data_IF_460264352015
#
_entry.id   IF_460264352015
#
_cell.length_a   1.000
_cell.length_b   1.000
_cell.length_c   1.000
_cell.angle_alpha   90.00
_cell.angle_beta   90.00
_cell.angle_gamma   90.00
#
_symmetry.space_group_name_H-M   'P 1'
#
loop_
_entity.id
_entity.type
_entity.pdbx_description
1 polymer ?
#
# COMPACT_ATOMS: atom_id res chain seq x y z
N UNK A 1 -31.56 22.47 10.67
CA UNK A 1 -31.76 22.76 9.53
C UNK A 1 -30.63 23.25 8.57
N UNK A 2 -30.37 24.24 9.09
CA UNK A 2 -28.95 24.78 8.82
C UNK A 2 -27.63 24.29 8.25
N UNK A 3 -27.19 23.10 9.10
CA UNK A 3 -26.28 22.30 9.25
C UNK A 3 -25.98 22.01 7.72
N UNK A 4 -27.17 21.38 6.82
CA UNK A 4 -27.22 20.76 5.92
C UNK A 4 -27.18 21.65 4.21
N UNK A 5 -27.61 23.08 4.38
CA UNK A 5 -26.94 23.98 3.66
C UNK A 5 -25.77 24.13 3.69
N UNK A 6 -25.29 24.46 4.80
CA UNK A 6 -23.57 24.64 4.48
C UNK A 6 -22.86 23.40 4.23
N UNK A 7 -22.96 22.12 4.10
CA UNK A 7 -22.24 20.79 3.80
C UNK A 7 -22.67 21.00 1.43
N UNK A 8 -23.97 20.95 1.54
CA UNK A 8 -24.31 21.22 0.13
C UNK A 8 -24.10 22.40 -0.13
N UNK A 9 -23.27 23.61 0.52
CA UNK A 9 -22.62 24.81 0.20
C UNK A 9 -21.16 24.38 -0.49
N UNK A 10 -20.36 23.54 0.51
CA UNK A 10 -19.18 23.38 0.46
C UNK A 10 -18.48 22.13 -1.04
N UNK A 11 -19.89 21.18 -0.86
CA UNK A 11 -19.68 20.24 -1.82
C UNK A 11 -19.98 21.50 -3.22
N UNK A 12 -20.80 22.45 -3.12
CA UNK A 12 -20.63 22.63 -4.23
C UNK A 12 -19.66 23.43 -4.89
N UNK A 13 -18.88 24.25 -3.98
CA UNK A 13 -17.49 25.11 -3.55
C UNK A 13 -16.72 24.17 -4.40
N UNK A 14 -16.29 22.63 -4.14
CA UNK A 14 -15.24 21.71 -4.45
C UNK A 14 -15.31 21.57 -5.91
N UNK A 15 -16.58 21.15 -6.82
CA UNK A 15 -16.77 20.95 -8.04
C UNK A 15 -16.50 22.17 -8.82
N UNK A 16 -16.45 23.29 -8.39
CA UNK A 16 -16.19 24.77 -9.64
C UNK A 16 -14.63 24.91 -9.52
N UNK A 17 -13.90 24.56 -9.20
CA UNK A 17 -12.43 24.60 -9.54
C UNK A 17 -11.73 23.66 -10.41
N UNK A 18 -12.44 23.07 -11.54
CA UNK A 18 -11.43 22.91 -12.88
C UNK A 18 -11.67 24.07 -13.79
N UNK A 19 -10.52 24.68 -14.02
CA UNK A 19 -10.04 24.62 -15.57
C UNK A 19 -9.71 25.87 -15.35
N UNK A 20 -8.29 26.44 -15.50
CA UNK A 20 -7.96 27.04 -16.39
C UNK A 20 -6.14 26.49 -17.06
N UNK A 21 -6.50 25.91 -17.91
CA UNK A 21 -5.15 24.68 -19.08
C UNK A 21 -4.90 26.79 -19.62
N UNK A 22 -3.50 26.76 -19.02
CA UNK A 22 -3.39 28.42 -20.20
C UNK A 22 -2.36 27.79 -21.04
N UNK A 23 -2.61 27.59 -22.06
CA UNK A 23 -2.15 27.36 -23.49
C UNK A 23 -1.13 28.43 -23.72
N UNK A 24 -0.08 28.27 -23.52
CA UNK A 24 1.36 28.72 -23.47
C UNK A 24 1.72 28.75 -25.03
N UNK A 25 2.31 30.57 -25.57
CA UNK A 25 2.08 30.30 -27.42
C UNK A 25 3.52 29.41 -27.60
N UNK A 26 3.44 28.62 -28.64
CA UNK A 26 3.96 27.57 -29.42
C UNK A 26 5.14 28.52 -30.10
N UNK A 27 6.47 28.19 -29.34
CA UNK A 27 7.88 28.79 -29.94
C UNK A 27 8.53 27.62 -30.36
N UNK A 28 8.93 27.56 -31.50
CA UNK A 28 9.60 26.71 -32.79
C UNK A 28 10.70 26.85 -32.24
N UNK A 29 11.12 25.70 -31.76
CA UNK A 29 12.68 24.78 -31.20
C UNK A 29 13.35 25.01 -33.12
N UNK A 30 14.57 26.54 -32.39
CA UNK A 30 15.72 26.57 -33.48
C UNK A 30 16.68 24.91 -32.87
N UNK A 31 16.77 24.34 -34.28
CA UNK A 31 17.50 23.14 -34.04
C UNK A 31 18.99 23.25 -33.34
N UNK A 32 19.40 22.85 -31.91
CA UNK A 32 20.62 23.12 -31.51
C UNK A 32 21.90 22.17 -32.23
N UNK A 33 22.80 22.49 -32.07
CA UNK A 33 23.87 22.16 -33.01
C UNK A 33 24.00 20.16 -32.18
N UNK A 34 24.14 19.14 -33.10
CA UNK A 34 23.92 17.81 -32.72
C UNK A 34 25.30 17.68 -32.31
N UNK A 35 25.65 17.04 -30.66
CA UNK A 35 26.55 17.49 -29.96
C UNK A 35 26.07 15.65 -30.20
N UNK A 36 26.65 14.79 -30.74
CA UNK A 36 26.67 13.32 -30.60
C UNK A 36 27.46 12.54 -29.68
N UNK A 37 26.20 12.97 -28.24
CA UNK A 37 27.17 12.40 -26.80
C UNK A 37 26.44 10.86 -27.23
N UNK A 38 27.37 9.79 -26.79
CA UNK A 38 26.92 8.19 -26.76
C UNK A 38 25.67 8.15 -25.66
N UNK A 39 24.59 7.12 -25.81
CA UNK A 39 23.58 7.47 -24.75
C UNK A 39 24.09 6.84 -23.37
N UNK A 40 24.57 7.36 -22.92
CA UNK A 40 25.13 7.31 -21.13
C UNK A 40 23.81 5.73 -20.76
N UNK A 41 24.46 5.26 -20.59
CA UNK A 41 23.79 3.75 -19.66
C UNK A 41 22.88 4.19 -18.70
N UNK A 42 21.74 4.26 -18.62
CA UNK A 42 20.96 4.48 -17.57
C UNK A 42 21.49 3.59 -16.58
N UNK A 43 21.44 3.92 -15.41
CA UNK A 43 22.03 3.04 -13.70
C UNK A 43 20.83 2.21 -14.41
N UNK A 44 21.21 0.34 -13.88
CA UNK A 44 20.10 -0.08 -14.00
C UNK A 44 19.57 -0.57 -12.38
N UNK A 45 18.25 -0.08 -12.57
CA UNK A 45 17.45 0.10 -11.45
C UNK A 45 17.54 -1.36 -10.82
N UNK A 46 17.85 -1.57 -9.24
CA UNK A 46 18.23 -2.57 -8.72
C UNK A 46 17.09 -2.88 -8.43
N UNK A 47 17.08 -4.93 -8.39
CA UNK A 47 15.61 -5.06 -8.38
C UNK A 47 15.18 -5.12 -7.43
N UNK A 48 13.57 -4.43 -6.75
CA UNK A 48 13.14 -4.34 -6.05
C UNK A 48 13.31 -5.30 -4.67
N UNK A 49 14.03 -5.18 -3.43
CA UNK A 49 14.46 -5.28 -2.49
C UNK A 49 13.13 -6.66 -2.23
N UNK A 50 12.93 -7.83 -2.35
CA UNK A 50 12.38 -8.75 -1.82
C UNK A 50 11.91 -8.74 -0.06
N UNK A 51 10.42 -7.81 -0.21
CA UNK A 51 10.01 -7.68 1.24
C UNK A 51 9.77 -9.50 2.07
N UNK A 52 10.31 -8.95 3.24
CA UNK A 52 11.41 -9.68 4.49
C UNK A 52 9.92 -11.11 4.18
N UNK A 53 9.97 -12.58 3.91
CA UNK A 53 9.37 -13.54 3.50
C UNK A 53 8.87 -13.64 5.12
N UNK A 54 9.53 -13.57 6.16
CA UNK A 54 9.74 -14.68 7.44
C UNK A 54 8.35 -15.00 8.07
N UNK A 55 7.42 -14.12 7.86
CA UNK A 55 5.76 -14.54 8.15
C UNK A 55 4.81 -14.61 7.11
N UNK A 56 5.00 -14.32 5.91
CA UNK A 56 4.38 -15.18 4.67
C UNK A 56 4.38 -16.74 4.60
N UNK A 57 5.08 -17.32 4.79
CA UNK A 57 4.80 -18.23 4.40
C UNK A 57 4.32 -19.45 5.61
N UNK A 58 5.01 -19.20 6.96
CA UNK A 58 4.27 -19.96 7.88
C UNK A 58 2.77 -19.72 8.38
N UNK A 59 2.36 -18.80 7.44
CA UNK A 59 0.81 -17.59 7.89
C UNK A 59 -0.06 -18.00 6.53
N UNK A 60 0.98 -18.90 5.34
CA UNK A 60 0.31 -19.38 4.55
C UNK A 60 -0.57 -20.89 4.63
N UNK A 61 0.75 -21.36 5.48
CA UNK A 61 0.88 -22.91 5.78
C UNK A 61 -0.52 -22.57 6.92
N UNK A 62 -0.41 -21.51 8.11
CA UNK A 62 -1.56 -21.67 9.07
C UNK A 62 -3.14 -21.24 8.44
N UNK A 63 -2.93 -20.74 7.21
CA UNK A 63 -4.19 -20.15 6.94
C UNK A 63 -4.60 -21.13 5.57
N UNK A 64 -3.94 -22.40 5.29
CA UNK A 64 -4.35 -22.82 3.56
C UNK A 64 -5.70 -23.56 4.07
N UNK A 65 -6.19 -23.80 5.15
CA UNK A 65 -7.62 -24.83 5.05
C UNK A 65 -8.59 -23.82 5.50
N UNK A 66 -8.18 -22.71 6.04
CA UNK A 66 -9.31 -21.32 6.07
C UNK A 66 -10.32 -20.84 5.19
N UNK A 67 -11.37 -20.87 5.22
CA UNK A 67 -12.25 -20.82 4.42
C UNK A 67 -12.61 -19.10 3.57
N UNK A 68 -11.70 -18.80 4.10
CA UNK A 68 -11.44 -16.80 4.13
C UNK A 68 -9.79 -16.44 4.21
N UNK A 69 -9.61 -17.35 3.23
CA UNK A 69 -7.67 -17.37 3.25
C UNK A 69 -7.00 -15.97 3.21
N UNK A 70 -7.58 -14.41 2.51
CA UNK A 70 -7.23 -13.61 2.36
C UNK A 70 -7.39 -12.85 3.73
N UNK A 71 -8.30 -12.79 4.74
CA UNK A 71 -8.77 -12.27 6.09
C UNK A 71 -7.68 -13.06 6.84
N UNK A 72 -7.89 -14.28 6.75
CA UNK A 72 -6.96 -14.72 7.73
C UNK A 72 -5.10 -14.78 7.47
N UNK A 73 -4.81 -14.53 6.69
CA UNK A 73 -3.01 -13.95 6.17
C UNK A 73 -3.12 -12.66 6.68
N UNK A 74 -4.03 -11.82 6.46
CA UNK A 74 -3.88 -10.04 6.71
C UNK A 74 -4.25 -10.20 8.18
N UNK A 75 -4.44 -10.89 9.10
CA UNK A 75 -4.52 -11.30 10.63
C UNK A 75 -3.75 -11.75 10.95
N UNK A 76 -2.94 -12.99 10.52
CA UNK A 76 -1.64 -14.12 10.63
C UNK A 76 -0.51 -13.22 10.41
N UNK A 77 -0.43 -12.44 9.51
CA UNK A 77 1.04 -11.67 9.32
C UNK A 77 0.95 -10.60 10.70
N UNK A 78 0.10 -9.60 10.59
CA UNK A 78 -0.16 -8.74 11.53
C UNK A 78 0.34 -9.48 13.17
N UNK A 79 -0.44 -10.62 13.63
CA UNK A 79 0.05 -11.50 14.93
C UNK A 79 1.51 -11.96 14.77
N UNK A 80 1.55 -12.74 13.92
CA UNK A 80 3.53 -12.95 13.27
C UNK A 80 4.23 -11.70 13.93
N UNK A 81 4.35 -10.39 13.18
CA UNK A 81 4.94 -9.31 13.12
C UNK A 81 4.84 -9.15 15.55
N UNK A 82 3.94 -8.86 15.55
CA UNK A 82 3.44 -8.83 17.25
C UNK A 82 3.98 -9.80 17.79
N UNK A 83 3.97 -11.16 17.59
CA UNK A 83 4.71 -12.18 18.08
C UNK A 83 6.08 -12.61 17.82
N UNK A 84 7.35 -11.40 17.61
CA UNK A 84 8.55 -11.64 17.28
C UNK A 84 8.67 -12.87 16.24
N UNK A 85 7.44 -12.72 14.91
CA UNK A 85 7.83 -13.82 14.15
C UNK A 85 7.49 -15.29 14.12
N UNK A 86 7.10 -15.35 14.73
CA UNK A 86 6.48 -16.46 15.14
C UNK A 86 4.61 -16.67 14.71
N UNK A 87 4.76 -17.98 14.69
CA UNK A 87 3.45 -18.20 13.52
C UNK A 87 2.76 -19.51 14.65
N UNK A 88 1.66 -20.23 15.40
CA UNK A 88 1.64 -21.49 15.63
C UNK A 88 1.10 -22.43 14.82
N UNK A 89 1.80 -23.23 14.43
CA UNK A 89 2.06 -24.52 13.63
C UNK A 89 1.79 -25.76 14.24
N UNK A 90 1.08 -26.46 13.89
CA UNK A 90 0.45 -27.81 14.76
C UNK A 90 0.51 -27.94 16.11
N UNK A 91 1.77 -27.94 16.63
CA UNK A 91 1.62 -28.60 18.34
C UNK A 91 2.47 -27.48 18.88
N UNK A 92 2.90 -26.27 18.41
CA UNK A 92 3.71 -25.18 18.46
C UNK A 92 2.76 -23.89 18.98
N UNK A 93 3.32 -23.52 19.96
CA UNK A 93 2.33 -21.97 20.77
C UNK A 93 3.67 -21.08 20.49
N UNK A 94 3.11 -19.96 20.17
CA UNK A 94 3.66 -18.58 20.19
C UNK A 94 2.50 -17.64 21.55
N UNK A 95 3.87 -17.16 22.43
CA UNK A 95 3.78 -16.52 23.60
C UNK A 95 2.89 -15.32 23.00
N UNK A 96 1.83 -14.48 23.29
CA UNK A 96 1.21 -12.87 22.86
C UNK A 96 0.15 -13.17 21.47
N UNK A 97 -0.03 -14.65 21.33
CA UNK A 97 -1.01 -14.87 20.37
C UNK A 97 -2.30 -15.24 20.39
N UNK A 98 -2.79 -13.52 20.54
CA UNK A 98 -4.25 -12.76 21.52
C UNK A 98 -4.98 -12.59 20.52
N UNK A 99 -4.75 -11.00 19.66
CA UNK A 99 -5.43 -10.35 19.21
C UNK A 99 -4.23 -8.91 18.40
N UNK A 100 -4.91 -8.63 17.45
CA UNK A 100 -4.33 -7.45 17.10
C UNK A 100 -4.94 -6.10 16.22
N UNK A 101 -4.34 -5.04 16.66
CA UNK A 101 -5.48 -3.74 16.03
C UNK A 101 -5.30 -3.67 14.63
N UNK A 102 -6.19 -4.16 13.72
CA UNK A 102 -6.17 -3.46 12.54
C UNK A 102 -7.29 -2.43 12.06
N UNK A 103 -6.57 -1.70 11.59
CA UNK A 103 -7.42 -0.24 11.83
C UNK A 103 -8.22 0.41 12.60
N UNK A 104 -7.18 0.06 13.91
CA UNK A 104 -8.47 0.43 15.35
C UNK A 104 -9.57 -0.60 16.07
N UNK A 105 -9.19 -1.42 15.35
CA UNK A 105 -10.36 -3.24 15.46
C UNK A 105 -9.50 -3.60 16.00
N UNK A 106 -9.90 -4.06 17.33
CA UNK A 106 -9.67 -5.58 17.99
C UNK A 106 -9.78 -7.09 17.00
N UNK A 107 -8.98 -7.53 16.04
CA UNK A 107 -8.85 -8.53 15.50
C UNK A 107 -8.41 -9.81 16.21
N UNK A 108 -9.10 -11.22 16.39
CA UNK A 108 -8.45 -12.20 16.91
C UNK A 108 -7.51 -12.60 15.70
N UNK A 109 -5.93 -13.44 16.50
CA UNK A 109 -5.31 -14.50 15.73
C UNK A 109 -5.95 -14.90 15.44
N UNK A 110 -5.95 -15.79 14.01
CA UNK A 110 -5.99 -17.14 13.38
C UNK A 110 -5.89 -18.32 13.94
#
# INVERSE_FOLDING_TARGET
MAFKAFVFLLLALLLFTTGSSTKAPAHAPEKPPMAFHPPEKAPIAEPPVKPIYECVEPCEEHCKDHQKKRPCMKSCTACCKKCNKCVPLGTSKCSDWDYVLIHGERVACP
#
